data_IF_614851892890
#
_entry.id   IF_614851892890
#
_cell.length_a   1.000
_cell.length_b   1.000
_cell.length_c   1.000
_cell.angle_alpha   90.00
_cell.angle_beta   90.00
_cell.angle_gamma   90.00
#
_symmetry.space_group_name_H-M   'P 1'
#
loop_
_entity.id
_entity.type
_entity.pdbx_description
1 polymer ?
#
# COMPACT_ATOMS: atom_id res chain seq x y z
N UNK A 1 31.44 -9.03 39.23
CA UNK A 1 31.76 -8.22 38.52
C UNK A 1 31.81 -8.17 36.99
N UNK A 2 31.68 -9.37 36.65
CA UNK A 2 31.48 -10.22 34.89
C UNK A 2 29.85 -9.97 34.76
N UNK A 3 28.87 -10.08 35.64
CA UNK A 3 27.44 -10.21 35.67
C UNK A 3 26.84 -8.92 35.30
N UNK A 4 27.73 -8.07 36.58
CA UNK A 4 26.97 -6.43 36.22
C UNK A 4 27.35 -5.91 35.19
N UNK A 5 28.63 -6.19 34.36
CA UNK A 5 29.04 -5.57 33.26
C UNK A 5 28.32 -6.22 31.75
N UNK A 6 27.92 -7.37 31.85
CA UNK A 6 27.04 -8.07 30.84
C UNK A 6 25.72 -8.05 31.04
N UNK A 7 25.27 -7.38 32.33
CA UNK A 7 23.78 -6.82 32.16
C UNK A 7 23.21 -5.75 31.61
N UNK A 8 24.90 -4.97 31.93
CA UNK A 8 24.29 -3.48 31.68
C UNK A 8 24.32 -3.55 30.05
N UNK A 9 25.20 -4.12 29.42
CA UNK A 9 25.62 -4.14 28.08
C UNK A 9 24.16 -4.33 27.24
N UNK A 10 23.59 -5.68 27.88
CA UNK A 10 22.28 -6.68 27.60
C UNK A 10 21.32 -5.36 27.05
N UNK A 11 21.08 -4.61 28.38
CA UNK A 11 19.90 -3.66 28.25
C UNK A 11 20.45 -2.80 27.48
N UNK A 12 21.35 -2.45 26.79
CA UNK A 12 21.90 -1.33 26.10
C UNK A 12 21.93 -1.72 24.91
N UNK A 13 22.28 -2.67 24.61
CA UNK A 13 21.84 -3.39 23.15
C UNK A 13 20.75 -3.56 22.92
N UNK A 14 19.33 -4.20 24.12
CA UNK A 14 18.39 -3.95 23.81
C UNK A 14 17.62 -2.52 23.15
N UNK A 15 18.23 -1.55 24.54
CA UNK A 15 17.54 -0.32 24.01
C UNK A 15 17.36 -0.12 22.68
N UNK A 16 18.91 -0.13 22.28
CA UNK A 16 19.46 0.25 20.97
C UNK A 16 18.84 -0.57 19.56
N UNK A 17 18.87 -1.97 20.16
CA UNK A 17 17.98 -2.87 18.58
C UNK A 17 16.66 -2.31 18.96
N UNK A 18 16.19 -2.05 19.90
CA UNK A 18 14.27 -1.67 20.32
C UNK A 18 13.98 0.10 19.22
N UNK A 19 14.87 0.62 19.90
CA UNK A 19 15.20 2.07 19.22
C UNK A 19 15.42 2.01 17.79
N UNK A 20 16.16 1.62 17.50
CA UNK A 20 16.10 1.18 15.55
C UNK A 20 15.30 0.72 14.71
N UNK A 21 14.46 -0.32 15.24
CA UNK A 21 13.54 -1.41 14.90
C UNK A 21 12.25 -0.14 15.00
N UNK A 22 12.16 0.87 16.11
CA UNK A 22 11.10 1.66 16.35
C UNK A 22 10.93 2.52 15.20
N UNK A 23 12.22 3.59 14.88
CA UNK A 23 12.28 4.58 13.94
C UNK A 23 12.68 4.15 12.74
N UNK A 24 12.72 2.32 12.43
CA UNK A 24 12.66 1.67 10.61
C UNK A 24 11.14 1.83 10.64
N UNK A 25 10.34 1.24 11.65
CA UNK A 25 9.24 1.52 11.60
C UNK A 25 8.11 2.61 11.08
N UNK A 26 8.66 2.95 11.95
CA UNK A 26 7.92 4.86 12.15
C UNK A 26 8.30 5.66 10.91
N UNK A 27 9.25 5.42 10.13
CA UNK A 27 10.17 6.00 8.67
C UNK A 27 9.39 5.20 8.12
N UNK A 28 8.82 4.08 7.76
CA UNK A 28 8.22 3.37 6.87
C UNK A 28 6.62 3.63 6.83
N UNK A 29 6.16 4.00 7.99
CA UNK A 29 4.69 4.47 8.24
C UNK A 29 4.51 5.80 7.85
N UNK A 30 5.52 6.87 8.16
CA UNK A 30 5.10 8.14 8.22
C UNK A 30 6.29 8.78 7.21
N UNK A 31 6.49 7.79 6.26
CA UNK A 31 7.86 8.61 5.39
C UNK A 31 7.38 9.22 4.35
N UNK A 32 6.97 11.19 4.51
CA UNK A 32 6.69 11.53 4.07
C UNK A 32 5.36 11.67 2.62
N UNK A 33 4.54 10.93 3.32
CA UNK A 33 3.07 10.69 2.95
C UNK A 33 2.40 12.00 3.12
N UNK A 34 1.64 12.51 2.47
CA UNK A 34 0.69 13.64 3.12
C UNK A 34 -0.54 13.82 2.44
N UNK A 35 -1.90 13.01 3.25
CA UNK A 35 -3.14 12.66 3.00
C UNK A 35 -3.69 14.11 2.68
N UNK A 36 -4.34 14.56 1.50
CA UNK A 36 -5.00 15.55 1.54
C UNK A 36 -6.72 15.43 1.23
N UNK A 37 -7.45 15.87 2.22
CA UNK A 37 -9.16 15.38 1.74
C UNK A 37 -9.72 16.89 1.75
N UNK A 38 -10.91 16.52 0.94
CA UNK A 38 -11.98 17.38 0.62
C UNK A 38 -12.45 17.93 2.00
N UNK A 39 -12.57 19.08 2.18
CA UNK A 39 -13.77 19.52 3.22
C UNK A 39 -14.92 19.58 2.68
N UNK A 40 -15.99 18.60 2.81
CA UNK A 40 -17.25 18.25 2.04
C UNK A 40 -18.21 19.36 1.66
N UNK A 41 -18.08 20.54 1.63
CA UNK A 41 -19.01 21.60 1.36
C UNK A 41 -18.29 23.43 1.01
N UNK A 42 -18.11 23.91 -0.34
CA UNK A 42 -18.22 25.03 -0.42
C UNK A 42 -19.03 25.71 -0.02
N UNK A 43 -19.22 27.43 0.48
CA UNK A 43 -19.82 27.83 0.80
C UNK A 43 -21.05 28.12 0.35
N UNK A 44 -21.13 27.81 -0.99
CA UNK A 44 -22.47 27.79 -1.60
C UNK A 44 -23.20 26.07 -1.84
N UNK A 45 -22.69 25.38 -1.14
CA UNK A 45 -23.65 23.82 -1.09
C UNK A 45 -22.40 23.01 -2.12
N UNK A 46 -21.97 23.06 -3.14
CA UNK A 46 -20.91 22.41 -3.89
C UNK A 46 -20.11 21.46 -2.89
N UNK A 47 -19.96 20.07 -3.53
CA UNK A 47 -19.35 19.48 -3.27
C UNK A 47 -17.72 19.47 -3.90
N UNK A 48 -16.57 19.55 -3.15
CA UNK A 48 -15.54 19.95 -3.99
C UNK A 48 -14.71 18.76 -3.87
N UNK A 49 -14.40 18.34 -5.31
CA UNK A 49 -13.69 17.31 -6.21
C UNK A 49 -12.46 17.87 -6.22
N UNK A 50 -11.39 16.82 -6.12
CA UNK A 50 -10.26 17.04 -6.52
C UNK A 50 -10.16 16.23 -8.35
N UNK A 51 -9.73 17.26 -8.76
CA UNK A 51 -9.61 17.26 -10.31
C UNK A 51 -7.91 16.63 -10.80
N UNK A 52 -7.74 15.86 -11.89
CA UNK A 52 -6.61 15.37 -12.24
C UNK A 52 -5.43 16.79 -12.72
N UNK A 53 -6.46 17.79 -12.90
CA UNK A 53 -5.51 18.96 -12.77
C UNK A 53 -5.32 19.75 -11.37
N UNK A 54 -5.85 19.18 -10.50
CA UNK A 54 -5.22 20.03 -9.71
C UNK A 54 -4.36 19.01 -8.76
N UNK A 55 -4.33 18.05 -9.25
CA UNK A 55 -3.27 16.95 -8.70
C UNK A 55 -2.08 17.55 -9.84
N UNK A 56 -2.02 17.77 -10.53
CA UNK A 56 -0.77 18.46 -11.91
C UNK A 56 -0.27 19.30 -10.95
N UNK A 57 -1.44 20.14 -10.92
CA UNK A 57 -0.68 21.52 -10.12
C UNK A 57 -0.02 21.43 -9.08
N UNK A 58 -0.21 20.69 -8.00
CA UNK A 58 0.69 20.23 -7.07
C UNK A 58 1.86 19.88 -7.07
N UNK A 59 1.91 18.91 -8.18
CA UNK A 59 3.43 17.77 -8.69
C UNK A 59 3.93 18.82 -8.96
N UNK A 60 3.50 19.98 -9.99
CA UNK A 60 4.55 20.74 -10.43
C UNK A 60 4.58 22.07 -9.33
N UNK A 61 3.90 22.67 -8.53
CA UNK A 61 3.98 23.62 -7.62
C UNK A 61 4.66 23.64 -6.44
N UNK A 62 4.54 22.39 -6.72
CA UNK A 62 5.16 22.00 -4.57
C UNK A 62 6.70 21.17 -4.91
N UNK A 63 7.47 21.68 -4.50
CA UNK A 63 8.84 21.21 -4.74
C UNK A 63 9.24 19.65 -4.01
N UNK A 64 9.89 18.94 -4.35
CA UNK A 64 10.21 17.57 -3.82
C UNK A 64 9.23 16.70 -3.51
N UNK A 65 7.79 16.94 -4.03
CA UNK A 65 6.73 15.71 -4.23
C UNK A 65 6.95 15.03 -5.07
N UNK A 66 7.37 13.78 -5.12
CA UNK A 66 7.49 12.61 -5.65
C UNK A 66 6.19 12.09 -6.79
N UNK A 67 5.69 11.90 -6.22
CA UNK A 67 4.02 11.75 -7.17
C UNK A 67 2.59 12.25 -6.15
N UNK A 68 1.46 12.44 -7.06
CA UNK A 68 0.26 13.15 -6.25
C UNK A 68 -0.70 11.81 -7.02
N UNK A 69 -1.31 11.32 -6.02
CA UNK A 69 -2.15 10.11 -6.89
C UNK A 69 -3.33 9.95 -5.57
N UNK A 70 -4.49 9.85 -6.35
CA UNK A 70 -5.41 9.51 -5.16
C UNK A 70 -5.67 8.52 -5.13
N UNK A 71 -6.34 7.79 -3.87
CA UNK A 71 -6.95 7.02 -3.41
C UNK A 71 -7.85 6.59 -2.61
N UNK A 72 -8.58 5.61 -3.40
CA UNK A 72 -9.43 5.17 -2.32
C UNK A 72 -9.24 3.93 -1.99
N UNK A 73 -10.30 3.24 -0.56
CA UNK A 73 -9.65 1.75 -0.42
C UNK A 73 -11.07 1.21 -0.17
N UNK A 74 -11.23 0.13 -0.34
CA UNK A 74 -12.88 -0.39 -0.46
C UNK A 74 -12.42 -1.78 -0.12
N UNK A 75 -13.67 -2.39 0.65
CA UNK A 75 -13.52 -3.80 1.24
C UNK A 75 -14.51 -4.45 0.43
N UNK A 76 -14.24 -5.92 -0.06
CA UNK A 76 -14.51 -6.56 -1.20
C UNK A 76 -14.77 -8.15 -0.75
N UNK A 77 -14.39 -9.07 -1.66
CA UNK A 77 -14.26 -9.88 -1.88
C UNK A 77 -12.71 -10.72 -2.76
N UNK A 78 -12.06 -11.25 -2.58
CA UNK A 78 -11.35 -11.77 -3.83
C UNK A 78 -11.44 -13.14 -3.94
N UNK A 79 -11.96 -13.94 -4.97
CA UNK A 79 -11.69 -15.23 -5.16
C UNK A 79 -10.41 -15.64 -6.56
N UNK A 80 -9.77 -16.95 -5.76
CA UNK A 80 -8.60 -17.38 -6.57
C UNK A 80 -8.76 -18.55 -6.64
N UNK A 81 -7.64 -19.08 -6.55
CA UNK A 81 -7.73 -20.89 -6.43
C UNK A 81 -7.59 -21.63 -5.63
N UNK A 82 -7.99 -21.15 -3.99
CA UNK A 82 -7.59 -21.68 -2.88
C UNK A 82 -9.46 -21.19 -2.44
N UNK A 83 -10.07 -20.56 -3.39
CA UNK A 83 -11.30 -19.89 -2.66
C UNK A 83 -11.50 -17.82 -2.50
N UNK A 84 -13.03 -18.16 -1.51
CA UNK A 84 -13.32 -16.24 -2.11
C UNK A 84 -12.77 -15.94 0.12
N UNK A 85 -11.80 -14.97 -0.39
CA UNK A 85 -11.42 -14.16 0.87
C UNK A 85 -11.58 -12.72 1.07
N UNK A 86 -11.95 -12.29 2.78
CA UNK A 86 -12.10 -10.84 2.14
C UNK A 86 -10.98 -9.78 1.93
N UNK A 87 -11.04 -9.20 1.26
CA UNK A 87 -10.08 -8.15 1.01
C UNK A 87 -10.27 -6.60 0.88
N UNK A 88 -9.16 -6.23 1.15
CA UNK A 88 -9.40 -4.66 1.37
C UNK A 88 -8.40 -4.17 0.20
N UNK A 89 -8.73 -3.69 -0.92
CA UNK A 89 -7.85 -2.58 -2.42
C UNK A 89 -8.47 -1.38 -2.11
N UNK A 90 -6.77 -1.09 -2.75
CA UNK A 90 -6.63 0.06 -2.41
C UNK A 90 -6.40 0.52 -4.13
N UNK A 91 -7.17 1.50 -4.83
CA UNK A 91 -7.14 2.13 -6.25
C UNK A 91 -6.61 3.24 -6.05
N UNK A 92 -5.64 3.43 -7.06
CA UNK A 92 -4.46 4.41 -7.26
C UNK A 92 -4.59 5.02 -8.85
N UNK A 93 -3.28 5.65 -8.75
CA UNK A 93 -2.77 6.21 -10.38
C UNK A 93 -1.28 5.52 -9.56
N UNK A 94 -0.15 5.49 -10.74
CA UNK A 94 0.93 5.37 -10.89
C UNK A 94 1.52 6.16 -10.02
N UNK A 95 2.87 6.09 -8.94
CA UNK A 95 3.11 6.67 -8.27
C UNK A 95 2.49 6.35 -6.81
N UNK A 96 1.45 5.29 -6.07
CA UNK A 96 0.97 5.13 -5.17
C UNK A 96 2.31 4.43 -4.58
N UNK A 97 3.49 3.50 -4.91
CA UNK A 97 4.09 2.50 -4.68
C UNK A 97 5.30 3.98 -3.78
N UNK A 98 5.31 4.99 -4.22
CA UNK A 98 6.02 5.81 -2.90
C UNK A 98 5.17 6.40 -2.20
N UNK A 99 3.79 6.46 -1.55
CA UNK A 99 3.27 6.84 -0.92
C UNK A 99 2.94 5.57 0.52
N UNK A 100 2.84 4.07 -0.23
CA UNK A 100 2.54 2.68 0.14
C UNK A 100 4.04 2.61 1.21
N UNK A 101 5.22 3.42 0.50
CA UNK A 101 6.19 2.41 0.89
C UNK A 101 7.01 0.88 0.90
N UNK A 102 6.28 -0.01 0.44
CA UNK A 102 6.77 -1.27 0.40
C UNK A 102 7.33 -1.59 -0.98
N UNK A 103 8.00 -1.79 -0.90
CA UNK A 103 9.41 -2.43 -1.78
C UNK A 103 8.27 -3.70 -2.81
N UNK A 104 8.70 -3.73 -4.11
CA UNK A 104 8.08 -5.15 -4.86
C UNK A 104 9.12 -6.18 -4.89
N UNK A 105 8.70 -7.02 -4.12
CA UNK A 105 9.36 -8.17 -3.98
C UNK A 105 9.76 -8.99 -5.30
N UNK A 106 8.51 -8.94 -6.20
CA UNK A 106 8.85 -9.78 -7.53
C UNK A 106 7.58 -8.72 -8.73
N UNK A 107 8.02 -8.80 -9.88
CA UNK A 107 7.26 -8.48 -10.68
C UNK A 107 7.76 -6.76 -10.78
N UNK A 108 6.47 -6.10 -11.01
CA UNK A 108 6.58 -4.74 -11.00
C UNK A 108 5.46 -3.97 -10.42
N UNK A 109 5.75 -2.85 -10.11
CA UNK A 109 3.90 -2.02 -9.79
C UNK A 109 3.24 -1.34 -11.17
N UNK A 110 1.42 -1.20 -10.99
CA UNK A 110 1.23 -1.07 -12.43
C UNK A 110 2.13 0.53 -12.53
N UNK A 111 1.59 1.11 -14.02
CA UNK A 111 2.84 2.52 -14.70
C UNK A 111 1.21 3.20 -14.87
N UNK A 112 1.50 4.43 -15.41
CA UNK A 112 0.66 5.18 -16.20
C UNK A 112 -0.12 4.67 -17.13
N UNK A 113 0.77 3.81 -18.17
CA UNK A 113 0.22 3.42 -19.51
C UNK A 113 -0.79 2.43 -18.89
N UNK A 114 -0.74 1.69 -17.76
CA UNK A 114 -1.47 0.82 -17.10
C UNK A 114 -3.25 1.40 -16.95
N UNK A 115 -3.01 2.82 -16.41
CA UNK A 115 -4.25 3.63 -16.24
C UNK A 115 -4.89 3.99 -17.18
N UNK A 116 -3.81 4.69 -17.94
CA UNK A 116 -4.48 5.45 -19.27
C UNK A 116 -4.91 4.48 -19.99
N UNK A 117 -4.76 2.89 -20.65
CA UNK A 117 -5.28 2.17 -21.24
C UNK A 117 -6.29 1.42 -20.86
N UNK A 118 -6.40 1.65 -19.15
CA UNK A 118 -7.85 0.90 -18.07
C UNK A 118 -7.17 -1.02 -18.04
N UNK A 119 -5.94 -1.26 -18.02
CA UNK A 119 -5.60 -2.64 -18.09
C UNK A 119 -6.12 -2.50 -16.05
N UNK A 120 -6.46 -3.85 -16.66
CA UNK A 120 -7.02 -4.48 -15.18
C UNK A 120 -6.03 -5.31 -14.42
N UNK A 121 -4.51 -4.45 -13.98
CA UNK A 121 -3.99 -5.01 -13.07
C UNK A 121 -3.94 -4.79 -11.93
N UNK A 122 -2.49 -5.48 -11.42
CA UNK A 122 -2.54 -5.49 -9.04
C UNK A 122 -1.78 -5.96 -8.91
N UNK A 123 -0.91 -5.12 -8.00
CA UNK A 123 -0.29 -5.40 -6.94
C UNK A 123 -0.64 -6.06 -5.88
N UNK A 124 0.00 -7.31 -5.67
CA UNK A 124 -0.97 -8.33 -4.00
C UNK A 124 0.02 -8.25 -3.28
N UNK A 125 0.19 -8.92 -1.92
CA UNK A 125 0.57 -9.05 -0.97
C UNK A 125 1.42 -10.45 -1.07
N UNK A 126 2.46 -10.59 -0.29
CA UNK A 126 3.12 -12.01 -0.23
C UNK A 126 1.92 -12.89 0.62
N UNK A 127 1.38 -12.37 1.29
CA UNK A 127 0.20 -13.28 2.60
C UNK A 127 -1.13 -13.06 1.36
N UNK A 128 -1.30 -12.24 0.78
CA UNK A 128 -2.35 -12.43 -0.51
C UNK A 128 -2.08 -13.51 -1.35
N UNK A 129 -1.57 -13.61 -1.71
CA UNK A 129 -0.58 -14.46 -2.84
C UNK A 129 -0.49 -16.05 -2.42
N UNK A 130 -0.36 -16.22 -0.77
CA UNK A 130 -0.19 -17.49 -0.45
C UNK A 130 -1.81 -17.65 0.05
N UNK A 131 -2.53 -17.10 0.43
CA UNK A 131 -3.53 -17.02 1.14
C UNK A 131 -4.63 -17.28 -1.32
N UNK A 132 -4.89 -17.07 -1.57
CA UNK A 132 -5.39 -17.24 -2.81
C UNK A 132 -4.93 -18.06 -3.80
N UNK A 133 -3.45 -18.36 -3.87
CA UNK A 133 -3.19 -19.43 -4.99
C UNK A 133 -2.10 -20.20 -3.94
N UNK A 134 -2.36 -20.46 -2.65
CA UNK A 134 -1.20 -21.23 -2.01
C UNK A 134 0.38 -20.91 -2.08
N UNK A 135 1.00 -20.11 -3.06
CA UNK A 135 2.30 -19.86 -3.31
C UNK A 135 2.38 -18.61 -3.70
N UNK A 136 3.83 -17.96 -4.01
CA UNK A 136 4.34 -16.45 -4.56
C UNK A 136 4.49 -16.22 -5.83
N UNK A 137 4.20 -17.25 -6.59
CA UNK A 137 4.78 -17.61 -8.42
C UNK A 137 3.55 -16.86 -8.81
N UNK A 138 3.01 -16.30 -8.76
CA UNK A 138 1.69 -15.73 -9.53
C UNK A 138 1.50 -14.93 -10.16
N UNK A 139 2.82 -14.39 -10.63
CA UNK A 139 2.75 -12.96 -11.54
C UNK A 139 2.19 -13.62 -12.83
N UNK A 140 1.27 -12.91 -13.38
CA UNK A 140 0.52 -12.97 -14.75
C UNK A 140 -1.13 -14.06 -14.55
N UNK A 141 -0.92 -14.40 -13.09
CA UNK A 141 -1.98 -14.96 -13.39
C UNK A 141 -3.00 -14.20 -12.54
N UNK A 142 -4.82 -14.12 -13.01
CA UNK A 142 -5.47 -13.43 -12.34
C UNK A 142 -6.42 -14.06 -11.29
N UNK A 143 -7.23 -13.02 -10.82
CA UNK A 143 -7.84 -13.18 -9.58
C UNK A 143 -9.56 -12.67 -10.17
N UNK A 144 -10.48 -12.81 -9.02
CA UNK A 144 -11.78 -12.32 -9.19
C UNK A 144 -11.95 -11.37 -8.14
N UNK A 145 -12.16 -9.87 -7.95
CA UNK A 145 -12.57 -9.38 -6.86
C UNK A 145 -13.89 -8.60 -7.03
N UNK A 146 -14.64 -9.08 -6.15
CA UNK A 146 -16.33 -8.40 -6.06
C UNK A 146 -16.60 -7.66 -5.39
N UNK A 147 -17.21 -6.38 -5.57
CA UNK A 147 -17.31 -5.16 -4.81
C UNK A 147 -18.51 -4.57 -5.09
N UNK A 148 -19.57 -4.66 -3.99
CA UNK A 148 -20.87 -4.17 -4.31
C UNK A 148 -21.95 -4.99 -5.01
N UNK A 149 -21.42 -5.93 -5.01
CA UNK A 149 -22.08 -7.23 -6.41
C UNK A 149 -21.87 -7.09 -7.67
N UNK A 150 -20.58 -6.55 -7.90
CA UNK A 150 -19.64 -6.17 -9.56
C UNK A 150 -18.28 -6.92 -9.31
N UNK A 151 -18.62 -7.70 -9.80
CA UNK A 151 -16.96 -9.14 -9.89
C UNK A 151 -16.27 -8.52 -11.25
N UNK A 152 -15.14 -8.18 -11.01
CA UNK A 152 -14.03 -7.86 -12.08
C UNK A 152 -12.66 -8.43 -11.95
N UNK A 153 -12.13 -9.25 -13.16
CA UNK A 153 -10.95 -9.94 -12.98
C UNK A 153 -9.66 -8.77 -12.88
N UNK A 154 -8.87 -9.08 -12.08
CA UNK A 154 -7.33 -8.37 -12.03
C UNK A 154 -6.43 -9.28 -12.17
N UNK A 155 -5.10 -8.65 -13.29
CA UNK A 155 -4.14 -10.20 -13.38
C UNK A 155 -2.90 -9.64 -12.36
N UNK A 156 -2.57 -10.31 -11.56
CA UNK A 156 -1.37 -10.23 -11.11
C UNK A 156 0.10 -9.44 -11.92
N UNK A 157 0.48 -8.86 -11.90
CA UNK A 157 2.03 -7.78 -12.23
C UNK A 157 2.85 -7.72 -11.17
N UNK A 158 2.33 -7.33 -9.71
CA UNK A 158 3.85 -7.48 -8.77
C UNK A 158 3.26 -7.73 -7.31
N UNK A 159 4.56 -8.35 -6.85
CA UNK A 159 4.22 -9.07 -5.49
C UNK A 159 5.01 -8.21 -4.65
N UNK A 160 4.72 -7.06 -3.71
CA UNK A 160 4.86 -6.25 -2.46
C UNK A 160 5.31 -7.07 -1.16
N UNK A 161 6.30 -6.68 -0.74
CA UNK A 161 6.21 -7.28 0.81
C UNK A 161 4.81 -6.68 2.20
N UNK A 162 4.59 -8.20 2.42
CA UNK A 162 3.63 -7.43 3.62
C UNK A 162 3.71 -6.32 4.77
N UNK A 163 2.93 -5.07 5.20
CA UNK A 163 3.24 -4.34 5.84
C UNK A 163 3.27 -4.83 6.90
N UNK A 164 4.17 -4.31 8.15
CA UNK A 164 4.44 -4.19 9.31
C UNK A 164 3.25 -4.51 10.49
N UNK A 165 2.40 -3.56 9.78
CA UNK A 165 1.29 -3.40 10.83
C UNK A 165 0.51 -4.47 10.91
N UNK A 166 0.58 -5.59 9.47
CA UNK A 166 -0.20 -6.48 10.34
C UNK A 166 0.62 -7.43 10.99
N UNK A 167 1.46 -7.48 11.19
CA UNK A 167 2.28 -8.27 12.15
C UNK A 167 1.85 -7.89 13.86
N UNK A 168 1.27 -6.42 13.96
CA UNK A 168 0.94 -5.93 15.12
C UNK A 168 -0.70 -6.32 14.88
N UNK A 169 -1.33 -7.08 14.53
CA UNK A 169 -2.84 -6.93 14.72
C UNK A 169 -3.67 -5.88 14.34
N UNK A 170 -3.30 -5.10 13.93
CA UNK A 170 -3.62 -3.45 13.62
C UNK A 170 -4.17 -3.30 12.14
N UNK A 171 -4.72 -4.11 11.80
CA UNK A 171 -5.75 -4.44 10.64
C UNK A 171 -6.77 -4.22 10.88
#
# INVERSE_FOLDING_TARGET
IIIGISSVIMIISIGNGVKSGINGELNSMAGGQIAVYSNDTAENGTEVIFTEEDMDAIQEKVPNVKAVTPSWSFSGSATGRKGTFDATTTFGKAGLEYCNQDPIIKGRYFTDSDYYTANKVCVITESSAKTLFGNTNVIGMSFDYTLYGMTQEFTIVGIRKDNASKLFGMG
#
